data_IF_775716770615
#
_entry.id   IF_775716770615
#
_cell.length_a   1.000
_cell.length_b   1.000
_cell.length_c   1.000
_cell.angle_alpha   90.00
_cell.angle_beta   90.00
_cell.angle_gamma   90.00
#
_symmetry.space_group_name_H-M   'P 1'
#
loop_
_entity.id
_entity.type
_entity.pdbx_description
1 polymer ?
#
# COMPACT_ATOMS: atom_id res chain seq x y z
N UNK A 1 23.26 -28.88 4.01
CA UNK A 1 22.52 -29.83 4.67
C UNK A 1 22.12 -31.12 3.62
N UNK A 2 21.77 -32.06 3.75
CA UNK A 2 21.17 -33.25 3.10
C UNK A 2 20.26 -34.02 4.13
N UNK A 3 19.21 -34.06 3.21
CA UNK A 3 17.69 -34.75 3.98
C UNK A 3 17.81 -36.17 3.88
N UNK A 4 17.88 -37.20 4.95
CA UNK A 4 18.25 -38.70 4.79
C UNK A 4 16.87 -38.73 4.27
N UNK A 5 16.62 -39.51 3.45
CA UNK A 5 15.30 -40.25 2.93
C UNK A 5 14.66 -41.33 4.17
N UNK A 6 13.38 -40.81 3.94
CA UNK A 6 12.45 -41.38 5.32
C UNK A 6 11.27 -41.98 4.22
N UNK A 7 10.36 -42.55 4.47
CA UNK A 7 9.40 -43.23 4.14
C UNK A 7 8.36 -41.87 4.57
N UNK A 8 7.48 -41.47 3.61
CA UNK A 8 5.97 -40.43 3.81
C UNK A 8 4.93 -41.14 3.01
N UNK A 9 3.85 -40.53 3.53
CA UNK A 9 2.44 -41.37 3.22
C UNK A 9 1.99 -39.81 2.69
N UNK A 10 2.57 -38.43 2.65
CA UNK A 10 2.25 -37.17 2.31
C UNK A 10 2.38 -36.93 1.12
N UNK A 11 1.68 -35.95 0.29
CA UNK A 11 1.80 -35.80 -1.34
C UNK A 11 2.24 -34.33 -0.74
N UNK A 12 3.12 -34.02 -2.18
CA UNK A 12 3.51 -32.63 -1.92
C UNK A 12 2.55 -31.58 -1.87
N UNK A 13 1.47 -31.72 -2.25
CA UNK A 13 0.30 -30.95 -2.27
C UNK A 13 -0.59 -30.98 -0.84
N UNK A 14 -0.44 -31.92 -0.54
CA UNK A 14 -1.00 -31.79 0.61
C UNK A 14 -0.03 -31.52 2.13
N UNK A 15 0.93 -30.97 1.72
CA UNK A 15 2.05 -30.12 3.00
C UNK A 15 1.34 -28.61 3.27
N UNK A 16 1.71 -28.75 4.53
CA UNK A 16 1.00 -27.09 5.09
C UNK A 16 2.45 -26.98 5.84
N UNK A 17 2.60 -25.40 5.18
CA UNK A 17 4.25 -24.85 5.19
C UNK A 17 3.83 -23.91 6.13
N UNK A 18 2.51 -23.26 6.32
CA UNK A 18 2.38 -22.63 7.71
C UNK A 18 2.79 -22.78 8.63
N UNK A 19 3.64 -21.53 9.12
CA UNK A 19 4.24 -21.10 10.61
C UNK A 19 3.76 -19.92 11.26
N UNK A 20 4.39 -19.63 12.76
CA UNK A 20 3.91 -18.01 13.30
C UNK A 20 5.12 -17.71 13.88
N UNK A 21 5.63 -16.66 13.59
CA UNK A 21 6.34 -15.74 14.78
C UNK A 21 5.87 -14.51 14.52
N UNK A 22 6.19 -14.90 16.44
CA UNK A 22 5.92 -13.32 16.91
C UNK A 22 4.61 -12.93 16.82
N UNK A 23 3.31 -13.60 16.57
CA UNK A 23 1.98 -13.53 16.16
C UNK A 23 1.65 -13.37 14.95
N UNK A 24 2.48 -13.13 14.20
CA UNK A 24 2.50 -13.15 12.54
C UNK A 24 2.28 -14.44 12.16
N UNK A 25 1.23 -14.76 11.03
CA UNK A 25 1.38 -16.29 10.79
C UNK A 25 2.07 -16.17 9.28
N UNK A 26 2.92 -16.85 8.95
CA UNK A 26 3.27 -17.18 7.87
C UNK A 26 2.92 -18.13 6.55
N UNK A 27 2.59 -17.94 5.14
CA UNK A 27 2.28 -19.39 4.89
C UNK A 27 3.86 -19.90 4.04
N UNK A 28 4.84 -19.40 4.36
CA UNK A 28 6.07 -20.01 4.13
C UNK A 28 7.19 -19.72 5.28
N UNK A 29 7.72 -20.94 6.08
CA UNK A 29 8.39 -20.43 6.67
C UNK A 29 9.68 -19.76 6.26
N UNK A 30 10.23 -18.60 5.71
CA UNK A 30 11.21 -18.24 4.81
C UNK A 30 11.08 -16.90 5.93
N UNK A 31 12.28 -16.16 6.63
CA UNK A 31 12.99 -15.52 6.62
C UNK A 31 13.85 -14.43 5.92
N UNK A 32 13.95 -13.01 5.82
CA UNK A 32 14.92 -12.85 5.56
C UNK A 32 16.51 -12.58 6.34
N UNK A 33 17.46 -13.01 6.65
CA UNK A 33 18.49 -11.90 7.20
C UNK A 33 18.77 -10.64 6.89
N UNK A 34 18.72 -9.66 8.41
CA UNK A 34 18.80 -8.55 8.74
C UNK A 34 20.47 -7.69 8.89
N UNK A 35 20.70 -8.08 6.88
CA UNK A 35 22.20 -7.70 6.90
C UNK A 35 22.14 -6.64 5.65
N UNK A 36 23.10 -6.09 5.64
CA UNK A 36 23.36 -4.80 4.97
C UNK A 36 23.29 -5.23 3.72
N UNK A 37 22.57 -4.61 2.55
CA UNK A 37 22.79 -4.59 1.16
C UNK A 37 21.98 -6.22 0.65
N UNK A 38 21.18 -6.86 1.82
CA UNK A 38 20.55 -7.87 1.44
C UNK A 38 18.93 -7.62 1.86
N UNK A 39 18.71 -7.37 2.82
CA UNK A 39 17.50 -6.87 3.03
C UNK A 39 17.09 -5.63 3.36
N UNK A 40 16.68 -4.52 2.25
CA UNK A 40 16.18 -3.68 2.12
C UNK A 40 14.85 -3.88 1.89
N UNK A 41 13.72 -2.39 1.49
CA UNK A 41 12.23 -2.92 0.75
C UNK A 41 11.86 -3.85 -0.11
N UNK A 42 12.99 -4.14 -1.38
CA UNK A 42 12.62 -4.33 -2.15
C UNK A 42 12.87 -6.04 -2.16
N UNK A 43 13.83 -6.72 -1.27
CA UNK A 43 13.40 -8.10 -1.06
C UNK A 43 12.61 -8.45 0.27
N UNK A 44 12.60 -7.76 1.42
CA UNK A 44 11.15 -7.62 2.24
C UNK A 44 9.68 -7.34 1.98
N UNK A 45 9.98 -7.21 0.68
CA UNK A 45 8.15 -6.72 -0.73
C UNK A 45 8.12 -8.10 -0.63
N UNK A 46 9.26 -8.80 -1.31
CA UNK A 46 9.10 -9.48 -2.58
C UNK A 46 9.21 -11.12 -1.46
N UNK A 47 9.73 -11.34 -0.25
CA UNK A 47 9.83 -12.64 0.40
C UNK A 47 7.92 -11.98 1.12
N UNK A 48 7.79 -10.86 1.76
CA UNK A 48 6.31 -10.76 2.43
C UNK A 48 5.06 -11.33 1.27
N UNK A 49 5.11 -10.96 0.00
CA UNK A 49 4.61 -11.14 -1.05
C UNK A 49 4.38 -12.78 -1.10
N UNK A 50 5.58 -13.34 -0.94
CA UNK A 50 5.81 -14.83 -1.34
C UNK A 50 4.90 -15.69 -0.01
N UNK A 51 4.75 -15.35 1.43
CA UNK A 51 4.20 -15.55 2.19
C UNK A 51 4.97 -15.65 3.54
N UNK A 52 6.32 -15.12 3.34
CA UNK A 52 7.64 -15.10 4.39
C UNK A 52 7.57 -13.73 4.88
N UNK A 53 8.62 -13.44 5.84
CA UNK A 53 8.66 -12.31 6.61
C UNK A 53 10.18 -11.70 6.22
N UNK A 54 10.37 -10.33 5.56
CA UNK A 54 11.79 -9.40 5.26
C UNK A 54 11.45 -9.17 6.85
N UNK A 55 12.94 -9.14 7.21
CA UNK A 55 13.65 -8.23 8.54
C UNK A 55 14.88 -7.45 7.56
N UNK A 56 14.50 -6.05 8.08
CA UNK A 56 15.54 -5.01 7.79
C UNK A 56 16.90 -4.64 8.71
N UNK A 57 17.81 -4.47 8.12
CA UNK A 57 18.92 -4.19 8.67
C UNK A 57 18.82 -2.92 9.80
N UNK A 58 19.55 -3.23 10.43
CA UNK A 58 19.93 -1.70 11.37
C UNK A 58 21.44 -0.67 11.05
N UNK A 59 21.90 -1.01 9.65
CA UNK A 59 23.08 -0.80 9.55
C UNK A 59 22.50 1.00 8.65
N UNK A 60 21.52 1.53 8.95
CA UNK A 60 20.99 2.95 8.53
C UNK A 60 20.55 4.00 9.85
N UNK A 61 20.69 5.15 9.65
CA UNK A 61 19.78 5.86 10.66
C UNK A 61 18.42 5.50 11.27
N UNK A 62 17.47 5.78 12.09
CA UNK A 62 16.62 5.45 12.12
C UNK A 62 15.70 6.10 11.67
N UNK A 63 15.61 7.28 10.94
CA UNK A 63 15.20 7.76 9.66
C UNK A 63 14.76 7.30 8.60
N UNK A 64 16.14 6.25 8.32
CA UNK A 64 16.27 5.80 7.03
C UNK A 64 15.60 4.61 7.23
N UNK A 65 15.70 3.83 8.11
CA UNK A 65 14.97 2.45 8.38
C UNK A 65 13.67 2.52 8.45
N UNK A 66 13.09 3.99 8.71
CA UNK A 66 11.96 3.90 8.93
C UNK A 66 11.22 4.45 7.97
N UNK A 67 11.49 4.89 6.69
CA UNK A 67 11.60 5.13 5.01
C UNK A 67 11.49 3.92 4.55
N UNK A 68 12.15 2.89 4.71
CA UNK A 68 12.49 1.23 4.17
C UNK A 68 11.09 0.57 4.87
N UNK A 69 10.45 1.13 6.12
CA UNK A 69 9.41 0.48 6.74
C UNK A 69 8.29 0.47 6.17
N UNK A 70 7.90 1.80 5.64
CA UNK A 70 7.43 2.60 5.40
C UNK A 70 6.98 2.25 3.69
N UNK A 71 7.65 2.19 2.83
CA UNK A 71 8.34 1.74 1.83
C UNK A 71 7.18 0.56 1.55
N UNK A 72 7.75 -0.92 2.20
CA UNK A 72 7.42 -2.51 2.51
C UNK A 72 6.05 -1.71 2.70
N UNK A 73 5.81 -1.08 3.56
CA UNK A 73 4.35 -0.77 4.10
C UNK A 73 3.31 -0.88 2.53
N UNK A 74 3.12 0.96 2.24
CA UNK A 74 2.99 1.31 1.07
C UNK A 74 2.57 0.19 -0.09
N UNK A 75 3.63 -0.74 -0.04
CA UNK A 75 4.17 -1.70 -1.40
C UNK A 75 2.62 -2.29 -1.78
N UNK A 76 1.84 -2.86 -0.74
CA UNK A 76 0.63 -3.97 -0.81
C UNK A 76 -0.53 -2.64 0.43
N UNK A 77 -1.20 -2.40 -0.14
CA UNK A 77 -2.10 -1.97 1.01
C UNK A 77 -3.75 -2.55 0.54
N UNK A 78 -4.35 -3.39 0.88
CA UNK A 78 -6.07 -3.65 0.16
C UNK A 78 -6.92 -2.52 0.18
N UNK A 79 -6.28 -1.70 1.25
CA UNK A 79 -7.07 -0.37 1.32
C UNK A 79 -6.14 1.01 1.44
N UNK A 80 -5.59 1.68 1.28
CA UNK A 80 -5.21 2.77 1.35
C UNK A 80 -5.77 3.83 2.44
N UNK A 81 -4.85 3.83 3.83
CA UNK A 81 -5.79 4.35 4.90
C UNK A 81 -5.03 5.88 4.74
N UNK A 82 -5.86 6.91 4.75
CA UNK A 82 -5.36 8.33 5.16
C UNK A 82 -4.68 8.57 3.72
N UNK A 83 -5.29 8.52 2.53
CA UNK A 83 -4.89 8.91 1.33
C UNK A 83 -4.40 9.66 0.75
N UNK A 84 -3.18 10.59 0.29
CA UNK A 84 -2.47 11.65 0.31
C UNK A 84 -4.14 12.03 -0.94
N UNK A 85 -4.22 13.35 -0.33
CA UNK A 85 -5.18 14.37 -1.12
C UNK A 85 -4.23 15.49 -1.40
N UNK A 86 -5.34 16.52 -2.05
CA UNK A 86 -5.13 17.92 -2.35
C UNK A 86 -5.79 18.96 -2.40
N UNK A 87 -5.44 20.11 -1.87
CA UNK A 87 -6.58 20.82 -1.70
C UNK A 87 -7.26 21.84 -2.99
N UNK A 88 -8.78 21.86 -3.46
CA UNK A 88 -9.46 22.47 -4.10
C UNK A 88 -8.79 23.52 -4.92
N UNK A 89 -7.77 24.51 -4.33
CA UNK A 89 -7.18 25.73 -4.51
C UNK A 89 -5.86 25.18 -5.52
N UNK A 90 -5.73 24.11 -5.25
CA UNK A 90 -4.04 23.50 -5.50
C UNK A 90 -3.92 23.84 -7.12
N UNK A 91 -2.79 23.68 -7.83
CA UNK A 91 -2.62 23.88 -9.00
C UNK A 91 -2.71 22.25 -9.66
N UNK A 92 -2.74 22.26 -11.17
CA UNK A 92 -2.28 21.28 -11.81
C UNK A 92 -0.94 21.11 -11.46
N UNK A 93 0.13 21.98 -11.72
CA UNK A 93 1.64 21.98 -11.29
C UNK A 93 1.67 20.62 -10.08
N UNK A 94 0.86 21.12 -8.96
CA UNK A 94 1.31 20.63 -7.49
C UNK A 94 0.80 19.79 -7.53
N UNK A 95 -0.58 19.01 -8.43
CA UNK A 95 -0.83 17.76 -7.98
C UNK A 95 -0.04 16.71 -9.31
N UNK A 96 0.70 16.98 -10.70
CA UNK A 96 1.62 16.50 -11.26
C UNK A 96 2.94 15.89 -9.85
N UNK A 97 3.35 17.10 -9.76
CA UNK A 97 4.97 16.79 -9.14
C UNK A 97 4.18 15.91 -7.45
N UNK A 98 2.95 15.97 -7.13
CA UNK A 98 2.70 14.94 -5.69
C UNK A 98 2.40 13.69 -6.45
N UNK A 99 2.11 13.64 -7.43
CA UNK A 99 1.71 12.20 -8.40
C UNK A 99 2.84 11.54 -8.84
N UNK A 100 4.10 12.79 -9.15
CA UNK A 100 4.94 11.94 -9.96
C UNK A 100 6.39 11.45 -8.59
N UNK A 101 5.91 12.42 -6.81
CA UNK A 101 6.42 12.01 -6.14
C UNK A 101 6.26 10.71 -5.59
N UNK A 102 4.73 10.56 -5.32
CA UNK A 102 4.23 9.17 -4.66
C UNK A 102 4.18 8.17 -5.28
N UNK A 103 4.39 8.55 -6.77
CA UNK A 103 3.98 7.47 -8.02
C UNK A 103 2.77 7.04 -8.23
N UNK A 104 1.89 7.97 -7.56
CA UNK A 104 0.17 7.59 -7.59
C UNK A 104 -0.32 7.96 -9.45
N UNK A 105 -1.01 7.34 -9.97
CA UNK A 105 -1.80 8.07 -10.86
C UNK A 105 -3.17 8.97 -10.42
N UNK A 106 -3.49 9.21 -9.55
CA UNK A 106 -4.66 10.02 -9.30
C UNK A 106 -4.42 10.71 -7.73
N UNK A 107 -5.26 11.56 -7.66
CA UNK A 107 -5.21 12.07 -6.64
C UNK A 107 -6.82 12.43 -5.65
N UNK A 108 -7.21 12.30 -4.68
CA UNK A 108 -8.70 12.71 -4.29
C UNK A 108 -8.31 14.24 -4.20
N UNK A 109 -9.31 14.84 -4.37
CA UNK A 109 -9.49 16.48 -3.74
C UNK A 109 -10.24 16.59 -2.98
N UNK A 110 -9.76 17.43 -1.48
CA UNK A 110 -10.82 17.26 -0.45
C UNK A 110 -10.97 19.19 0.09
N UNK A 111 -11.96 19.12 0.71
CA UNK A 111 -11.78 20.52 1.56
C UNK A 111 -11.16 20.40 2.68
N UNK A 112 -10.72 21.72 3.36
CA UNK A 112 -10.09 21.66 4.69
C UNK A 112 -10.37 20.57 5.58
N UNK A 113 -11.48 20.37 5.56
CA UNK A 113 -12.29 19.25 6.60
C UNK A 113 -11.87 17.79 6.45
N UNK A 114 -11.39 17.66 5.41
CA UNK A 114 -11.44 16.63 5.03
C UNK A 114 -12.03 15.96 3.90
N UNK A 115 -13.73 16.89 3.68
CA UNK A 115 -14.71 16.31 2.91
C UNK A 115 -13.92 16.28 1.26
N UNK A 116 -14.71 14.64 0.70
CA UNK A 116 -13.63 14.39 -0.54
C UNK A 116 -15.11 15.58 -1.59
N UNK A 117 -14.63 16.28 -2.55
CA UNK A 117 -15.11 17.32 -3.66
C UNK A 117 -15.23 16.57 -4.66
N UNK A 118 -13.50 15.42 -5.12
CA UNK A 118 -13.43 15.58 -6.46
C UNK A 118 -12.46 14.31 -6.48
N UNK A 119 -12.02 14.07 -7.61
CA UNK A 119 -10.66 13.05 -8.17
C UNK A 119 -9.99 13.53 -9.07
N UNK A 120 -8.67 13.69 -9.07
CA UNK A 120 -7.62 14.00 -10.30
C UNK A 120 -7.15 12.21 -10.66
N UNK A 121 -7.35 12.15 -12.04
CA UNK A 121 -6.42 11.14 -12.37
C UNK A 121 -5.62 11.52 -13.34
N UNK A 122 -4.65 10.80 -14.63
CA UNK A 122 -3.86 10.83 -15.30
C UNK A 122 -4.29 10.78 -16.70
N UNK A 123 -5.96 10.73 -16.37
CA UNK A 123 -6.89 10.46 -17.55
C UNK A 123 -7.17 11.97 -17.45
N UNK A 124 -7.51 12.63 -16.63
CA UNK A 124 -7.96 14.04 -16.63
C UNK A 124 -6.95 14.76 -17.20
N UNK A 125 -5.70 14.87 -16.35
CA UNK A 125 -4.63 15.88 -16.88
C UNK A 125 -3.89 15.28 -18.73
N UNK A 126 -4.18 14.11 -19.17
CA UNK A 126 -3.19 13.34 -20.23
C UNK A 126 -2.98 14.19 -21.57
N UNK A 127 -4.54 15.62 -21.55
CA UNK A 127 -3.87 16.31 -22.69
C UNK A 127 -3.77 17.76 -22.77
N UNK A 128 -3.79 17.76 -20.69
CA UNK A 128 -3.76 19.51 -20.58
C UNK A 128 -2.60 19.87 -21.27
N UNK A 129 -2.57 20.82 -21.68
CA UNK A 129 -0.96 22.04 -22.26
C UNK A 129 0.01 22.91 -21.32
N UNK A 130 0.91 23.36 -21.50
CA UNK A 130 1.53 23.56 -20.38
C UNK A 130 1.21 24.58 -19.77
N UNK A 131 0.62 25.42 -20.69
CA UNK A 131 -0.71 27.15 -20.20
C UNK A 131 -1.27 26.90 -19.41
N UNK A 132 -1.39 25.02 -19.11
CA UNK A 132 -3.23 25.17 -18.02
C UNK A 132 -2.42 24.82 -16.87
N UNK A 133 -0.88 24.51 -16.56
CA UNK A 133 -0.38 23.70 -15.23
C UNK A 133 -0.68 24.82 -14.10
N UNK A 134 -1.01 26.05 -14.32
CA UNK A 134 -0.95 26.98 -13.12
C UNK A 134 -2.54 27.16 -12.89
N UNK A 135 -4.02 26.36 -13.92
CA UNK A 135 -4.86 26.38 -13.26
C UNK A 135 -5.39 25.49 -11.99
N UNK A 136 -5.79 25.94 -11.47
CA UNK A 136 -6.50 24.91 -10.37
C UNK A 136 -7.08 23.48 -10.78
N UNK A 137 -6.60 22.88 -9.73
CA UNK A 137 -7.55 21.15 -10.26
C UNK A 137 -8.98 21.05 -9.95
N UNK A 138 -9.50 22.03 -9.56
CA UNK A 138 -11.35 22.01 -9.85
C UNK A 138 -11.42 22.11 -11.35
N UNK A 139 -10.67 22.70 -12.08
CA UNK A 139 -10.96 22.93 -13.37
C UNK A 139 -11.14 21.36 -14.51
N UNK A 140 -10.65 20.70 -13.73
CA UNK A 140 -10.21 18.92 -14.23
C UNK A 140 -10.63 18.16 -13.77
N UNK A 141 -10.65 18.19 -12.47
CA UNK A 141 -11.18 16.97 -11.57
C UNK A 141 -12.20 16.60 -11.82
N UNK A 142 -12.84 15.24 -11.97
CA UNK A 142 -13.93 14.79 -11.52
C UNK A 142 -14.67 14.66 -10.45
N UNK A 143 -15.34 15.93 -10.41
CA UNK A 143 -16.87 16.17 -9.54
C UNK A 143 -17.89 15.76 -9.78
N UNK A 144 -18.80 15.98 -10.64
CA UNK A 144 -19.91 15.62 -10.99
C UNK A 144 -20.08 14.16 -10.81
N UNK A 145 -20.70 13.40 -10.62
CA UNK A 145 -21.33 11.63 -10.48
C UNK A 145 -20.29 11.15 -9.94
N UNK A 146 -19.18 11.30 -9.01
CA UNK A 146 -18.27 10.73 -8.34
C UNK A 146 -18.71 9.87 -7.52
N UNK A 147 -18.11 8.10 -7.88
CA UNK A 147 -18.39 7.36 -6.98
C UNK A 147 -17.72 7.00 -6.00
N UNK A 148 -18.46 7.27 -4.91
CA UNK A 148 -17.68 6.35 -3.59
C UNK A 148 -18.77 5.56 -2.60
N UNK A 149 -18.05 4.70 -1.92
CA UNK A 149 -18.21 4.11 -0.76
C UNK A 149 -17.86 4.23 0.12
N UNK A 150 -18.78 3.29 1.00
CA UNK A 150 -18.81 3.59 2.64
C UNK A 150 -17.45 3.18 3.21
N UNK A 151 -16.93 3.66 4.52
CA UNK A 151 -15.69 3.04 5.00
C UNK A 151 -16.28 1.55 5.50
N UNK A 152 -15.45 0.40 5.22
CA UNK A 152 -15.67 -0.85 5.46
C UNK A 152 -16.49 -1.61 4.32
N UNK A 153 -16.08 -0.91 3.50
CA UNK A 153 -16.53 -1.53 1.89
C UNK A 153 -15.14 -2.54 2.12
N UNK A 154 -15.90 -4.19 1.30
CA UNK A 154 -15.03 -5.33 1.40
C UNK A 154 -14.41 -4.88 -0.13
N UNK A 155 -13.25 -5.91 -0.31
CA UNK A 155 -12.66 -5.35 -1.44
C UNK A 155 -13.52 -6.43 -3.13
N UNK A 156 -14.34 -7.25 -2.81
CA UNK A 156 -15.11 -7.90 -3.80
C UNK A 156 -16.25 -6.97 -3.92
N UNK A 157 -17.30 -6.27 -2.67
CA UNK A 157 -17.49 -5.02 -2.98
C UNK A 157 -17.25 -4.28 -4.06
N UNK A 158 -15.69 -3.53 -3.65
CA UNK A 158 -14.85 -3.05 -4.67
C UNK A 158 -15.31 -3.12 -5.67
N UNK A 159 -14.56 -4.05 -5.87
CA UNK A 159 -14.22 -5.06 -7.52
C UNK A 159 -15.60 -4.39 -8.31
N UNK A 160 -16.85 -4.63 -7.46
CA UNK A 160 -18.36 -5.03 -8.16
C UNK A 160 -18.25 -3.35 -9.21
N UNK A 161 -18.25 -2.26 -7.79
CA UNK A 161 -18.19 -0.86 -8.07
C UNK A 161 -17.07 -0.32 -9.14
N UNK A 162 -16.37 -0.77 -9.02
CA UNK A 162 -15.49 -0.94 -9.90
C UNK A 162 -15.06 -1.12 -11.72
N UNK A 163 -15.76 -2.04 -11.16
CA UNK A 163 -16.12 -2.55 -12.64
C UNK A 163 -17.63 -2.28 -13.35
N UNK A 164 -18.46 -1.75 -12.65
CA UNK A 164 -19.80 -1.24 -12.82
C UNK A 164 -20.12 0.08 -13.01
N UNK A 165 -19.13 0.90 -13.17
CA UNK A 165 -18.39 2.22 -12.96
C UNK A 165 -17.70 2.66 -14.22
N UNK A 166 -16.64 1.58 -14.51
CA UNK A 166 -15.47 1.21 -14.50
C UNK A 166 -14.65 2.68 -14.80
N UNK A 167 -14.45 2.34 -13.39
CA UNK A 167 -13.49 3.57 -12.57
C UNK A 167 -12.46 2.98 -12.30
N UNK A 168 -11.21 2.86 -12.02
CA UNK A 168 -9.83 2.72 -11.20
C UNK A 168 -9.29 2.81 -9.98
N UNK A 169 -10.67 3.78 -9.28
CA UNK A 169 -10.26 4.19 -7.81
C UNK A 169 -11.16 4.40 -7.28
N UNK A 170 -11.59 4.33 -6.12
CA UNK A 170 -12.77 4.04 -5.29
C UNK A 170 -12.86 4.32 -4.03
N UNK A 171 -12.79 6.30 -3.95
CA UNK A 171 -12.61 6.70 -2.73
C UNK A 171 -13.62 5.46 -1.54
N UNK A 172 -13.29 5.91 -0.23
CA UNK A 172 -13.97 5.31 0.68
C UNK A 172 -14.31 6.85 1.40
N UNK A 173 -15.70 7.11 2.31
CA UNK A 173 -16.18 7.72 2.59
C UNK A 173 -16.69 7.64 4.03
N UNK A 174 -16.77 8.31 5.37
CA UNK A 174 -18.08 8.39 5.79
C UNK A 174 -19.57 9.31 5.68
N UNK A 175 -20.13 8.98 6.62
CA UNK A 175 -21.12 9.65 6.61
C UNK A 175 -21.46 10.92 6.29
N UNK A 176 -20.26 11.89 7.11
CA UNK A 176 -20.12 13.47 6.74
C UNK A 176 -19.32 13.23 5.12
N UNK A 177 -19.35 12.55 4.63
CA UNK A 177 -18.52 12.34 3.08
C UNK A 177 -16.79 12.66 3.86
N UNK A 178 -16.39 12.78 4.50
CA UNK A 178 -14.77 12.86 4.82
C UNK A 178 -14.16 11.43 4.15
N UNK A 179 -12.94 11.88 3.82
CA UNK A 179 -12.48 11.14 2.95
C UNK A 179 -11.46 10.01 3.93
N UNK A 180 -11.55 8.72 4.15
CA UNK A 180 -10.51 7.71 4.82
C UNK A 180 -10.27 6.88 4.61
N UNK A 181 -10.65 6.38 3.02
CA UNK A 181 -9.88 5.59 2.37
C UNK A 181 -9.46 5.64 0.80
N UNK A 182 -9.28 4.94 0.03
CA UNK A 182 -8.57 4.63 -1.33
C UNK A 182 -8.59 2.50 -1.73
N UNK A 183 -9.46 2.64 -2.23
CA UNK A 183 -9.63 1.35 -3.03
C UNK A 183 -9.08 1.81 -4.36
N UNK A 184 -7.62 1.08 -5.31
CA UNK A 184 -7.70 1.00 -6.62
C UNK A 184 -7.57 -0.11 -7.17
N UNK A 185 -7.57 -0.43 -8.81
CA UNK A 185 -7.61 -2.00 -9.32
C UNK A 185 -6.22 -2.45 -9.21
N UNK A 186 -5.39 -1.21 -9.09
CA UNK A 186 -3.98 -1.84 -9.10
C UNK A 186 -3.57 -2.90 -7.60
N UNK A 187 -4.47 -2.39 -6.65
CA UNK A 187 -4.33 -3.07 -4.90
C UNK A 187 -4.81 -4.44 -5.30
N UNK A 188 -6.47 -4.62 -5.86
CA UNK A 188 -7.40 -5.68 -6.07
C UNK A 188 -5.90 -6.40 -7.23
N UNK A 189 -5.45 -6.02 -8.06
CA UNK A 189 -4.53 -6.58 -8.77
C UNK A 189 -3.37 -7.43 -8.17
N UNK A 190 -2.89 -6.92 -6.94
CA UNK A 190 -1.54 -7.62 -6.42
C UNK A 190 -2.54 -8.12 -5.49
N UNK A 191 -3.51 -8.36 -4.94
CA UNK A 191 -4.29 -9.04 -4.05
C UNK A 191 -4.48 -10.74 -4.62
N UNK A 192 -4.67 -10.58 -5.73
CA UNK A 192 -5.29 -11.71 -6.85
C UNK A 192 -3.41 -12.06 -7.28
N UNK A 193 -2.76 -11.33 -7.48
CA UNK A 193 -1.00 -12.11 -7.63
C UNK A 193 -0.69 -12.65 -6.32
N UNK A 194 -0.52 -11.93 -5.20
CA UNK A 194 -0.58 -12.50 -4.20
C UNK A 194 -1.13 -13.11 -3.15
N UNK A 195 -1.90 -14.25 -3.21
CA UNK A 195 -2.95 -14.60 -2.43
C UNK A 195 -2.42 -15.11 -1.13
N UNK A 196 -1.22 -15.31 -0.80
CA UNK A 196 -0.42 -16.01 0.05
C UNK A 196 0.16 -14.77 0.79
N UNK A 197 0.14 -13.66 0.19
CA UNK A 197 1.17 -12.20 1.14
C UNK A 197 0.89 -12.18 2.72
N UNK A 198 2.00 -11.83 3.18
CA UNK A 198 1.83 -12.31 4.91
C UNK A 198 1.55 -10.39 5.11
N UNK A 199 0.15 -10.36 5.55
CA UNK A 199 -0.88 -9.28 6.11
C UNK A 199 -0.53 -8.95 7.22
N UNK A 200 -1.12 -7.48 7.85
CA UNK A 200 -1.35 -7.04 8.61
C UNK A 200 -2.97 -6.77 8.76
N UNK A 201 -3.56 -6.61 10.03
CA UNK A 201 -4.76 -6.27 10.22
C UNK A 201 -5.58 -5.18 9.15
N UNK A 202 -4.97 -4.39 8.56
CA UNK A 202 -4.79 -3.13 7.40
C UNK A 202 -4.75 -3.55 6.19
N UNK A 203 -4.17 -4.88 6.04
CA UNK A 203 -3.99 -5.19 4.39
C UNK A 203 -2.69 -5.07 4.11
N UNK A 204 -1.92 -4.33 4.54
CA UNK A 204 -0.90 -4.27 4.56
C UNK A 204 0.78 -5.18 4.71
N UNK A 205 1.38 -5.04 4.06
CA UNK A 205 2.80 -6.34 4.11
C UNK A 205 3.19 -5.57 5.69
N UNK A 206 3.36 -7.07 6.31
CA UNK A 206 4.77 -7.39 7.44
C UNK A 206 5.87 -7.26 6.83
N UNK A 207 6.41 -6.18 7.38
CA UNK A 207 8.18 -6.48 7.45
C UNK A 207 8.63 -6.37 8.84
N UNK A 208 9.78 -6.94 9.14
CA UNK A 208 10.76 -7.09 10.68
C UNK A 208 11.57 -6.02 10.89
N UNK A 209 11.79 -5.43 11.96
CA UNK A 209 13.01 -4.72 11.58
C UNK A 209 13.98 -4.32 13.32
N UNK A 210 15.45 -5.12 12.17
CA UNK A 210 16.28 -5.22 13.45
C UNK A 210 16.52 -4.03 14.31
N UNK A 211 16.61 -4.06 15.71
CA UNK A 211 17.50 -2.50 16.33
C UNK A 211 18.03 -3.48 17.54
N UNK A 212 18.81 -2.34 17.75
CA UNK A 212 19.98 -2.45 18.71
C UNK A 212 19.55 -2.17 20.36
N UNK A 213 20.96 -2.16 21.24
CA UNK A 213 20.55 -1.90 22.46
C UNK A 213 20.82 -0.63 22.94
N UNK A 214 20.99 0.36 22.13
CA UNK A 214 21.64 1.73 22.33
C UNK A 214 20.95 2.93 21.88
N UNK A 215 20.25 2.42 20.78
CA UNK A 215 18.97 3.07 19.92
C UNK A 215 17.53 2.93 20.18
N UNK A 216 17.53 1.78 20.97
CA UNK A 216 16.17 0.68 20.84
C UNK A 216 14.70 1.43 21.03
N UNK A 217 14.67 2.74 21.95
CA UNK A 217 13.26 3.18 22.65
C UNK A 217 13.17 4.15 21.01
N UNK A 218 14.16 5.04 20.48
CA UNK A 218 13.86 5.91 19.74
C UNK A 218 13.58 5.17 18.38
N UNK A 219 14.30 3.67 18.04
CA UNK A 219 13.98 2.97 16.75
C UNK A 219 12.43 2.66 17.05
N UNK A 220 12.43 2.21 17.88
CA UNK A 220 11.00 1.16 17.65
C UNK A 220 10.10 2.37 17.89
N UNK A 221 9.85 3.82 18.27
CA UNK A 221 9.26 4.72 18.11
C UNK A 221 8.89 5.51 16.78
N UNK A 222 10.00 5.47 15.77
CA UNK A 222 9.86 5.67 14.25
C UNK A 222 9.58 4.67 13.81
N UNK A 223 9.52 3.29 14.00
CA UNK A 223 9.07 2.38 13.29
C UNK A 223 7.54 2.21 13.30
#
# INVERSE_FOLDING_TARGET
VLVVPGWSDVLPTDVDTTTSIAGIRLAVPLLSAAMDTVTESPLAIAIARAGGLGVLHRNLTVEQQAEEVDRVKRAQAGMITAPISLAPTASLADAEVLMARHKISGVPICEADGRLVGILTNRDVRFCTSDEYHRPVTDFMTANGLVTAPVGTSLDEAVTVLHQHRIEKLPLVDDAGVLQGLITVKDIDKRIAYPHATLDGDGRLCVGAAVGVTDTAERTEAL
#
